data_IF_819955142233
#
_entry.id   IF_819955142233
#
_cell.length_a   1.000
_cell.length_b   1.000
_cell.length_c   1.000
_cell.angle_alpha   90.00
_cell.angle_beta   90.00
_cell.angle_gamma   90.00
#
_symmetry.space_group_name_H-M   'P 1'
#
loop_
_entity.id
_entity.type
_entity.pdbx_description
1 polymer ?
#
# COMPACT_ATOMS: atom_id res chain seq x y z
N UNK A 1 2.12 -38.23 -5.12
CA UNK A 1 2.47 -37.33 -4.15
C UNK A 1 2.46 -35.66 -4.20
N UNK A 2 0.97 -35.64 -4.42
CA UNK A 2 0.76 -33.69 -5.20
C UNK A 2 1.21 -32.89 -4.23
N UNK A 3 1.99 -32.65 -3.38
CA UNK A 3 2.22 -31.53 -2.09
C UNK A 3 2.44 -30.16 -2.44
N UNK A 4 2.35 -30.07 -3.82
CA UNK A 4 2.85 -28.35 -4.41
C UNK A 4 1.40 -27.71 -4.47
N UNK A 5 0.75 -28.06 -4.40
CA UNK A 5 -0.56 -27.24 -3.69
C UNK A 5 -0.54 -26.66 -2.84
N UNK A 6 -0.06 -27.15 -1.31
CA UNK A 6 -0.70 -26.70 -0.22
C UNK A 6 0.63 -25.53 -0.32
N UNK A 7 1.44 -25.38 -0.57
CA UNK A 7 2.31 -24.50 -0.81
C UNK A 7 2.20 -22.67 -1.17
N UNK A 8 1.03 -23.22 -2.25
CA UNK A 8 0.34 -21.76 -3.24
C UNK A 8 -0.79 -21.17 -2.41
N UNK A 9 -0.76 -21.36 -1.01
CA UNK A 9 -1.86 -20.55 -0.32
C UNK A 9 -0.70 -19.86 0.55
N UNK A 10 0.21 -20.10 0.87
CA UNK A 10 1.43 -19.09 1.34
C UNK A 10 1.40 -17.85 0.92
N UNK A 11 1.56 -17.87 -0.58
CA UNK A 11 1.86 -16.93 -1.36
C UNK A 11 0.63 -16.24 -2.13
N UNK A 12 -0.77 -16.36 -1.67
CA UNK A 12 -1.78 -16.36 -2.20
C UNK A 12 -1.69 -14.20 -2.32
N UNK A 13 -2.66 -13.85 -3.73
CA UNK A 13 -2.55 -12.36 -3.58
C UNK A 13 -3.60 -12.21 -2.71
N UNK A 14 -3.42 -11.30 -1.71
CA UNK A 14 -4.09 -10.72 -0.76
C UNK A 14 -5.11 -9.77 -1.32
N UNK A 15 -6.48 -10.09 -1.09
CA UNK A 15 -7.86 -9.30 -1.27
C UNK A 15 -7.60 -7.77 -1.01
N UNK A 16 -8.54 -7.16 -1.69
CA UNK A 16 -8.66 -5.92 -1.16
C UNK A 16 -9.47 -6.05 0.60
N UNK A 17 -10.23 -6.76 0.72
CA UNK A 17 -10.78 -7.22 2.38
C UNK A 17 -9.76 -7.28 3.06
N UNK A 18 -8.92 -7.93 2.66
CA UNK A 18 -7.89 -8.77 3.45
C UNK A 18 -6.49 -7.51 3.84
N UNK A 19 -6.56 -6.43 3.13
CA UNK A 19 -6.22 -5.24 3.07
C UNK A 19 -6.66 -4.27 4.32
N UNK A 20 -7.95 -4.06 3.92
CA UNK A 20 -8.61 -3.41 4.83
C UNK A 20 -8.84 -3.91 5.83
N UNK A 21 -9.01 -4.96 6.75
CA UNK A 21 -8.84 -5.63 7.72
C UNK A 21 -7.70 -5.33 8.21
N UNK A 22 -6.21 -5.44 7.36
CA UNK A 22 -5.17 -5.29 8.01
C UNK A 22 -4.76 -3.54 8.42
N UNK A 23 -5.63 -2.95 7.49
CA UNK A 23 -5.41 -1.20 8.04
C UNK A 23 -6.44 -0.70 9.51
N UNK A 24 -7.45 -1.58 9.33
CA UNK A 24 -8.46 -1.74 10.62
C UNK A 24 -7.08 -1.88 11.95
N UNK A 25 -6.78 -3.28 11.80
CA UNK A 25 -5.72 -3.61 12.73
C UNK A 25 -4.99 -2.84 13.66
N UNK A 26 -3.94 -1.93 12.51
CA UNK A 26 -3.21 -1.34 12.55
C UNK A 26 -3.34 -0.53 12.76
N UNK A 27 -4.79 0.31 12.69
CA UNK A 27 -5.19 1.32 13.28
C UNK A 27 -5.28 1.42 14.74
N UNK A 28 -6.29 0.04 15.17
CA UNK A 28 -6.84 -0.06 16.35
C UNK A 28 -5.54 -0.74 17.54
N UNK A 29 -4.42 -1.07 16.82
CA UNK A 29 -3.26 -0.90 17.86
C UNK A 29 -2.42 0.12 17.87
N UNK A 30 -2.64 1.17 17.01
CA UNK A 30 -2.06 2.35 16.70
C UNK A 30 -0.71 2.50 16.61
N UNK A 31 0.01 0.73 15.39
CA UNK A 31 1.24 0.99 14.94
C UNK A 31 0.87 1.20 13.75
N UNK A 32 0.11 2.41 12.67
CA UNK A 32 0.27 3.29 11.67
C UNK A 32 1.22 4.35 11.79
N UNK A 33 2.03 4.17 11.03
CA UNK A 33 2.97 5.53 10.51
C UNK A 33 2.57 5.90 8.89
N UNK A 34 3.08 6.77 8.86
CA UNK A 34 2.76 7.69 7.77
C UNK A 34 3.34 6.76 6.25
N UNK A 35 4.31 6.02 6.10
CA UNK A 35 4.42 5.28 5.31
C UNK A 35 4.09 4.59 5.32
N UNK A 36 3.80 3.75 6.07
CA UNK A 36 2.29 2.71 5.61
C UNK A 36 1.04 2.66 5.44
N UNK A 37 0.73 4.05 6.22
CA UNK A 37 -0.73 4.55 5.58
C UNK A 37 -0.55 5.13 4.82
N UNK A 38 0.35 5.84 3.84
CA UNK A 38 0.08 5.92 2.79
C UNK A 38 0.28 4.81 1.34
N UNK A 39 0.97 3.56 1.79
CA UNK A 39 1.34 2.60 1.01
C UNK A 39 -0.58 1.63 1.34
N UNK A 40 -0.77 1.33 1.91
CA UNK A 40 -2.17 1.03 2.73
C UNK A 40 -3.14 1.90 1.63
N UNK A 41 -3.37 2.82 1.87
CA UNK A 41 -3.62 3.85 0.98
C UNK A 41 -3.75 4.01 -0.37
N UNK A 42 -2.55 4.01 -1.09
CA UNK A 42 -2.27 3.74 -2.86
C UNK A 42 -3.15 2.39 -2.86
N UNK A 43 -2.66 1.51 -1.90
CA UNK A 43 -3.12 -0.26 -2.87
C UNK A 43 -4.38 -0.10 -2.76
N UNK A 44 -4.74 -0.19 -1.60
CA UNK A 44 -6.46 -0.14 -1.74
C UNK A 44 -7.34 0.42 -2.67
N UNK A 45 -6.73 1.93 -2.75
CA UNK A 45 -7.52 2.77 -3.51
C UNK A 45 -7.41 2.34 -5.29
N UNK A 46 -6.06 1.77 -5.07
CA UNK A 46 -5.39 1.19 -6.70
C UNK A 46 -6.42 0.19 -6.76
N UNK A 47 -6.63 -1.13 -5.69
CA UNK A 47 -7.51 -2.29 -6.29
C UNK A 47 -8.96 -1.56 -6.34
N UNK A 48 -9.48 -0.87 -5.55
CA UNK A 48 -10.95 0.02 -5.79
C UNK A 48 -11.10 0.26 -7.62
N UNK A 49 -9.84 1.04 -8.09
CA UNK A 49 -10.18 2.00 -8.95
C UNK A 49 -9.90 1.01 -10.48
N UNK A 50 -9.46 -0.37 -10.24
CA UNK A 50 -9.10 -1.21 -11.29
C UNK A 50 -10.23 -2.19 -11.01
N UNK A 51 -10.54 -2.81 -10.04
CA UNK A 51 -11.35 -3.42 -10.05
C UNK A 51 -13.02 -3.00 -10.34
N UNK A 52 -13.14 -1.68 -10.65
CA UNK A 52 -14.53 -0.97 -11.38
C UNK A 52 -15.79 -1.71 -10.12
N UNK A 53 -15.58 -1.36 -9.26
CA UNK A 53 -15.77 -1.90 -7.81
C UNK A 53 -17.52 -2.02 -8.23
N UNK A 54 -18.14 -3.34 -8.17
CA UNK A 54 -19.34 -3.73 -8.31
C UNK A 54 -19.92 -3.62 -6.91
N UNK A 55 -18.83 -3.73 -5.59
CA UNK A 55 -19.03 -3.88 -4.61
C UNK A 55 -18.96 -2.69 -3.85
N UNK A 56 -19.99 -1.84 -3.70
CA UNK A 56 -20.22 -0.75 -3.32
C UNK A 56 -19.60 -0.79 -2.04
N UNK A 57 -19.85 -2.03 -1.10
CA UNK A 57 -19.37 -2.53 0.17
C UNK A 57 -18.07 -2.08 0.44
N UNK A 58 -17.23 -2.59 -0.49
CA UNK A 58 -15.69 -2.47 0.17
C UNK A 58 -15.20 -0.61 0.04
N UNK A 59 -16.05 -0.02 -0.91
CA UNK A 59 -15.89 1.60 -0.93
C UNK A 59 -16.52 2.16 0.62
N UNK A 60 -17.33 1.64 0.79
CA UNK A 60 -18.16 2.34 1.89
C UNK A 60 -16.73 1.94 3.40
N UNK A 61 -16.33 0.56 3.29
CA UNK A 61 -15.93 0.21 4.36
C UNK A 61 -14.13 1.03 4.28
N UNK A 62 -13.74 1.32 2.92
CA UNK A 62 -12.41 1.94 3.16
C UNK A 62 -12.89 3.20 3.30
N UNK A 63 -13.96 4.19 3.35
CA UNK A 63 -14.18 5.23 3.38
C UNK A 63 -14.70 5.78 5.28
N UNK A 64 -15.44 4.61 5.60
CA UNK A 64 -15.60 4.37 6.97
C UNK A 64 -13.73 4.15 7.81
N UNK A 65 -12.80 3.68 7.25
CA UNK A 65 -11.52 3.35 7.82
C UNK A 65 -10.72 4.88 7.66
N UNK A 66 -10.42 5.59 6.20
CA UNK A 66 -10.42 6.83 6.44
C UNK A 66 -11.11 7.60 7.58
N UNK A 67 -12.22 7.74 7.51
CA UNK A 67 -12.64 8.92 9.01
C UNK A 67 -12.25 8.00 9.91
N UNK A 68 -12.00 6.92 10.39
CA UNK A 68 -11.89 6.69 11.71
C UNK A 68 -10.26 6.76 11.68
N UNK A 69 -9.30 7.27 10.48
CA UNK A 69 -8.34 7.57 10.58
C UNK A 69 -8.16 8.81 11.31
N UNK A 70 -8.71 9.61 10.65
CA UNK A 70 -9.03 10.91 10.20
C UNK A 70 -9.50 11.88 12.07
N UNK A 71 -10.04 10.70 12.13
CA UNK A 71 -10.48 11.17 14.06
C UNK A 71 -9.57 10.65 14.96
N UNK A 72 -8.59 9.51 15.02
CA UNK A 72 -7.62 8.84 15.90
C UNK A 72 -6.22 9.48 15.56
N UNK A 73 -5.85 9.88 14.41
CA UNK A 73 -4.12 10.11 13.45
C UNK A 73 -4.63 11.24 12.65
N UNK A 74 -5.26 12.16 12.77
CA UNK A 74 -5.17 13.35 12.07
C UNK A 74 -3.86 13.66 11.31
N UNK A 75 -2.82 14.37 12.05
CA UNK A 75 -1.48 14.26 11.89
C UNK A 75 -0.73 13.43 10.73
N UNK A 76 -0.79 12.35 11.03
CA UNK A 76 -0.67 11.04 10.11
C UNK A 76 -1.57 11.27 8.45
N UNK A 77 -2.30 10.76 8.97
CA UNK A 77 -3.53 11.28 7.82
C UNK A 77 -3.05 12.42 6.68
N UNK A 78 -3.03 13.76 7.40
CA UNK A 78 -2.60 14.49 6.67
C UNK A 78 -1.23 14.36 6.08
N UNK A 79 -0.61 14.06 6.85
CA UNK A 79 0.94 14.15 6.29
C UNK A 79 1.36 12.93 4.88
N UNK A 80 0.18 11.82 5.09
CA UNK A 80 -0.11 10.87 4.15
C UNK A 80 -0.03 11.46 3.09
N UNK A 81 -1.63 12.37 3.00
CA UNK A 81 -2.46 12.34 1.97
C UNK A 81 -1.61 13.72 1.19
N UNK A 82 -0.55 14.68 2.24
CA UNK A 82 0.47 15.58 1.12
C UNK A 82 1.36 14.48 0.65
N UNK A 83 1.92 13.46 1.33
CA UNK A 83 3.06 13.11 0.11
C UNK A 83 2.68 11.44 -0.73
N UNK A 84 0.67 11.70 -0.81
CA UNK A 84 0.15 11.05 -2.32
C UNK A 84 0.21 12.22 -2.97
N UNK A 85 -0.35 13.46 -2.49
CA UNK A 85 -0.09 14.55 -3.74
C UNK A 85 0.94 14.76 -4.14
N UNK A 86 2.51 15.15 -3.50
CA UNK A 86 3.15 15.51 -3.77
C UNK A 86 3.95 14.53 -4.21
N UNK A 87 3.96 13.14 -4.38
CA UNK A 87 4.16 11.80 -5.07
C UNK A 87 3.62 11.67 -6.08
N UNK A 88 2.66 12.88 -6.77
CA UNK A 88 1.93 12.31 -8.30
C UNK A 88 2.70 12.94 -9.45
N UNK A 89 3.79 13.23 -8.94
CA UNK A 89 4.77 14.10 -9.86
C UNK A 89 6.15 13.38 -10.28
N UNK A 90 6.33 12.16 -9.18
CA UNK A 90 7.47 11.48 -10.01
C UNK A 90 6.80 10.18 -10.98
N UNK A 91 7.20 11.17 -12.26
CA UNK A 91 7.95 10.58 -13.28
C UNK A 91 8.35 9.16 -13.12
N UNK A 92 7.89 7.72 -13.28
CA UNK A 92 8.39 6.62 -13.07
C UNK A 92 9.62 6.77 -13.81
N UNK A 93 10.78 7.60 -13.74
CA UNK A 93 12.15 6.77 -14.16
C UNK A 93 12.35 5.51 -13.29
N UNK A 94 12.55 4.35 -14.30
CA UNK A 94 12.72 2.74 -13.46
C UNK A 94 14.34 3.53 -12.85
N UNK A 95 14.30 2.48 -11.15
CA UNK A 95 15.31 2.85 -10.51
C UNK A 95 16.32 2.50 -11.19
N UNK A 96 17.45 3.28 -11.65
CA UNK A 96 18.69 3.29 -12.01
C UNK A 96 19.25 2.03 -11.44
N UNK A 97 19.29 0.81 -12.26
CA UNK A 97 19.91 -0.11 -10.81
C UNK A 97 21.43 0.26 -11.53
N UNK A 98 22.07 0.41 -9.99
CA UNK A 98 23.51 0.79 -9.68
C UNK A 98 24.80 0.98 -10.66
N UNK A 99 25.11 1.27 -11.52
CA UNK A 99 26.84 1.21 -12.12
C UNK A 99 27.58 1.78 -11.90
N UNK A 100 28.46 1.34 -10.71
CA UNK A 100 29.51 1.97 -10.47
C UNK A 100 30.51 0.66 -9.89
N UNK A 101 30.66 -0.20 -10.62
CA UNK A 101 31.67 -0.92 -10.19
C UNK A 101 32.68 -1.16 -11.37
N UNK A 102 33.36 -0.64 -11.62
CA UNK A 102 34.17 -0.95 -12.84
C UNK A 102 35.06 -0.03 -12.85
N UNK A 103 36.41 -0.36 -12.27
CA UNK A 103 37.79 0.23 -12.01
C UNK A 103 38.28 -0.16 -13.10
N UNK A 104 38.55 0.93 -13.92
CA UNK A 104 39.20 0.85 -15.46
C UNK A 104 40.59 1.74 -14.86
N UNK A 105 41.73 0.58 -14.71
CA UNK A 105 43.14 0.50 -14.82
C UNK A 105 43.42 1.80 -16.22
N UNK A 106 44.04 2.95 -16.00
CA UNK A 106 45.05 3.10 -17.51
C UNK A 106 46.20 4.24 -16.72
N UNK A 107 47.34 3.56 -16.29
CA UNK A 107 48.61 4.03 -16.77
C UNK A 107 49.29 4.00 -17.74
#
# INVERSE_FOLDING_TARGET
MSNSSKYKELFRNSTTEDKLTLFHLLLDSNELNVSLTLALMKIIHGDLKTNQVSDRTLYKRYAATIESLRYRMLDTLQLAVAAWKNGRSVSTTPAEWFPDGGKSDQE
#
